data_IF_165922125764
#
_entry.id   IF_165922125764
#
_cell.length_a   1.000
_cell.length_b   1.000
_cell.length_c   1.000
_cell.angle_alpha   90.00
_cell.angle_beta   90.00
_cell.angle_gamma   90.00
#
_symmetry.space_group_name_H-M   'P 1'
#
loop_
_entity.id
_entity.type
_entity.pdbx_description
1 polymer ?
#
# COMPACT_ATOMS: atom_id res chain seq x y z
N UNK A 1 16.57 7.59 2.93
CA UNK A 1 16.53 8.18 1.49
C UNK A 1 14.99 9.36 1.85
N UNK A 2 15.65 10.88 1.42
CA UNK A 2 14.46 11.54 1.93
C UNK A 2 13.31 11.19 0.88
N UNK A 3 12.01 12.18 1.47
CA UNK A 3 10.75 11.92 0.41
C UNK A 3 10.60 12.94 -0.88
N UNK A 4 10.47 12.38 -1.86
CA UNK A 4 10.27 13.14 -2.76
C UNK A 4 8.83 12.89 -3.55
N UNK A 5 7.90 13.59 -3.44
CA UNK A 5 6.40 13.15 -4.40
C UNK A 5 7.21 12.69 -5.58
N UNK A 6 6.06 11.06 -5.98
CA UNK A 6 6.71 10.79 -6.97
C UNK A 6 5.77 11.19 -8.13
N UNK A 7 6.37 11.76 -9.66
CA UNK A 7 6.10 12.07 -10.71
C UNK A 7 4.72 11.25 -11.59
N UNK A 8 3.33 11.90 -11.57
CA UNK A 8 2.54 11.36 -12.37
C UNK A 8 2.41 11.17 -13.57
N UNK A 9 3.63 11.98 -14.50
CA UNK A 9 3.37 12.45 -15.69
C UNK A 9 4.04 11.42 -16.93
N UNK A 10 3.49 10.60 -17.59
CA UNK A 10 3.33 9.81 -18.29
C UNK A 10 2.71 9.97 -19.79
N UNK A 11 3.70 9.71 -20.19
CA UNK A 11 3.19 9.17 -21.49
C UNK A 11 1.67 8.47 -22.34
N UNK A 12 1.81 7.40 -21.53
CA UNK A 12 1.11 6.30 -21.44
C UNK A 12 -0.16 6.31 -19.92
N UNK A 13 -0.15 6.94 -19.12
CA UNK A 13 -1.00 6.88 -18.26
C UNK A 13 -2.27 7.63 -18.35
N UNK A 14 -2.61 8.64 -19.13
CA UNK A 14 -3.98 9.04 -19.29
C UNK A 14 -4.73 8.16 -20.31
N UNK A 15 -4.25 7.71 -20.90
CA UNK A 15 -4.56 6.56 -21.99
C UNK A 15 -5.25 5.29 -21.07
N UNK A 16 -4.39 4.84 -20.59
CA UNK A 16 -5.06 3.32 -19.71
C UNK A 16 -5.61 3.99 -18.61
N UNK A 17 -5.31 5.23 -17.69
CA UNK A 17 -6.33 4.89 -16.91
C UNK A 17 -7.96 5.68 -17.25
N UNK A 18 -7.69 6.06 -18.73
CA UNK A 18 -9.15 6.44 -19.05
C UNK A 18 -9.51 5.22 -19.60
N UNK A 19 -8.95 3.92 -19.61
CA UNK A 19 -9.69 2.85 -20.17
C UNK A 19 -10.19 2.06 -18.88
N UNK A 20 -10.00 2.11 -17.58
CA UNK A 20 -10.20 1.23 -16.59
C UNK A 20 -11.35 1.18 -16.08
N UNK A 21 -11.94 0.67 -15.32
CA UNK A 21 -13.48 0.74 -14.91
C UNK A 21 -13.44 1.33 -13.58
N UNK A 22 -14.74 1.92 -13.04
CA UNK A 22 -14.86 2.32 -12.38
C UNK A 22 -14.74 1.38 -10.92
N UNK A 23 -14.31 1.67 -9.84
CA UNK A 23 -14.09 1.58 -8.27
C UNK A 23 -14.72 1.57 -7.35
N UNK A 24 -15.61 2.50 -7.87
CA UNK A 24 -16.75 3.03 -6.91
C UNK A 24 -17.17 1.79 -5.85
N UNK A 25 -17.49 1.70 -5.01
CA UNK A 25 -18.08 1.25 -3.52
C UNK A 25 -16.85 -0.05 -3.76
N UNK A 26 -15.59 -0.09 -4.16
CA UNK A 26 -14.68 -1.42 -3.82
C UNK A 26 -13.76 -0.68 -2.85
N UNK A 27 -13.07 -1.49 -2.27
CA UNK A 27 -11.79 -1.76 -1.38
C UNK A 27 -10.57 -2.40 -1.94
N UNK A 28 -9.79 -1.48 -1.37
CA UNK A 28 -8.56 -1.65 -2.09
C UNK A 28 -6.91 -1.94 -1.43
N UNK A 29 -6.78 -2.30 -0.81
CA UNK A 29 -5.71 -2.58 0.01
C UNK A 29 -4.31 -2.19 -0.97
N UNK A 30 -3.16 -1.47 -0.55
CA UNK A 30 -1.86 -1.77 -1.04
C UNK A 30 -0.88 -1.61 0.18
N UNK A 31 0.50 -2.30 -0.05
CA UNK A 31 1.31 -2.51 0.77
C UNK A 31 2.38 -1.41 -0.57
N UNK A 32 3.16 -0.74 0.68
CA UNK A 32 4.04 0.35 0.19
C UNK A 32 3.97 1.70 -0.71
N UNK A 33 3.22 2.16 0.23
CA UNK A 33 2.31 3.60 -1.05
C UNK A 33 3.36 4.60 -1.00
N UNK A 34 4.44 4.63 -0.36
CA UNK A 34 4.84 5.89 0.51
C UNK A 34 5.81 6.59 -1.15
N UNK A 35 5.91 5.42 -1.88
CA UNK A 35 6.68 5.98 -3.48
C UNK A 35 6.40 5.14 -4.29
N UNK A 36 7.36 4.95 -6.21
CA UNK A 36 6.75 4.46 -7.40
C UNK A 36 5.40 3.76 -7.64
N UNK A 37 5.29 2.85 -7.97
CA UNK A 37 4.06 2.37 -8.58
C UNK A 37 3.16 2.13 -7.44
N UNK A 38 3.90 1.82 -5.99
CA UNK A 38 2.92 2.19 -5.10
C UNK A 38 1.95 3.34 -5.15
N UNK A 39 2.32 4.28 -4.80
CA UNK A 39 1.71 5.48 -4.93
C UNK A 39 1.14 5.78 -5.88
N UNK A 40 1.29 5.34 -7.16
CA UNK A 40 0.56 5.51 -8.34
C UNK A 40 -1.05 4.78 -8.40
N UNK A 41 -0.88 4.11 -8.08
CA UNK A 41 -1.86 2.60 -8.16
C UNK A 41 -2.64 3.10 -7.21
N UNK A 42 -2.36 3.63 -5.50
CA UNK A 42 -3.16 4.70 -4.90
C UNK A 42 -3.90 5.48 -5.38
N UNK A 43 -3.21 6.72 -6.18
CA UNK A 43 -3.34 7.53 -6.62
C UNK A 43 -4.97 7.47 -7.42
N UNK A 44 -4.61 6.51 -8.18
CA UNK A 44 -5.23 5.74 -9.81
C UNK A 44 -6.41 5.15 -9.07
N UNK A 45 -6.17 4.27 -7.91
CA UNK A 45 -7.46 4.02 -7.29
C UNK A 45 -8.41 4.73 -6.82
N UNK A 46 -7.84 5.50 -6.05
CA UNK A 46 -8.82 7.06 -5.27
C UNK A 46 -9.33 7.30 -6.39
N UNK A 47 -8.82 7.97 -7.48
CA UNK A 47 -9.12 8.94 -8.19
C UNK A 47 -10.34 7.92 -9.17
N UNK A 48 -10.59 6.56 -9.34
CA UNK A 48 -11.82 5.54 -10.26
C UNK A 48 -12.25 5.45 -8.74
N UNK A 49 -12.45 5.99 -7.15
CA UNK A 49 -13.65 6.10 -6.71
C UNK A 49 -13.32 4.81 -5.25
N UNK A 50 -12.37 4.18 -5.37
CA UNK A 50 -12.10 3.27 -4.32
C UNK A 50 -11.81 4.13 -2.65
N UNK A 51 -12.22 3.19 -2.18
CA UNK A 51 -12.00 3.15 -0.32
C UNK A 51 -10.62 2.06 -0.13
N UNK A 52 -9.26 3.43 -0.46
CA UNK A 52 -7.89 2.80 -0.86
C UNK A 52 -7.32 2.51 0.95
N UNK A 53 -7.39 1.97 1.31
CA UNK A 53 -6.16 1.36 2.58
C UNK A 53 -4.45 0.71 2.21
N UNK A 54 -3.46 2.16 3.02
CA UNK A 54 -2.24 2.57 2.35
C UNK A 54 -1.74 1.49 3.43
N UNK A 55 -1.17 0.39 3.45
CA UNK A 55 0.29 -0.34 3.85
C UNK A 55 1.07 -0.09 4.15
N UNK A 56 1.39 0.41 5.20
CA UNK A 56 3.21 1.32 5.25
C UNK A 56 3.58 0.92 6.85
N UNK A 57 4.59 0.69 6.74
CA UNK A 57 5.73 1.43 8.28
C UNK A 57 5.08 2.80 8.42
N UNK A 58 5.04 2.89 10.05
CA UNK A 58 5.05 4.14 10.46
C UNK A 58 5.92 5.07 10.01
N UNK A 59 6.10 6.03 9.73
CA UNK A 59 7.35 7.17 9.30
C UNK A 59 6.57 8.37 8.56
N UNK A 60 7.46 9.57 9.13
CA UNK A 60 7.28 10.83 8.22
C UNK A 60 6.88 10.45 6.60
N UNK A 61 7.22 9.64 5.96
CA UNK A 61 7.42 8.92 4.78
C UNK A 61 5.86 8.96 4.42
N UNK A 62 5.30 7.93 5.02
CA UNK A 62 4.15 7.49 4.55
C UNK A 62 3.07 8.83 5.30
N UNK A 63 3.28 9.52 6.08
CA UNK A 63 2.18 10.66 6.31
C UNK A 63 2.71 11.92 5.50
N UNK A 64 3.57 11.72 5.04
CA UNK A 64 3.45 13.15 3.21
C UNK A 64 3.35 12.25 2.40
N UNK A 65 3.34 11.04 2.37
CA UNK A 65 2.44 10.39 1.00
C UNK A 65 1.16 10.38 0.88
N UNK A 66 0.48 10.50 2.30
CA UNK A 66 -0.86 10.66 2.48
C UNK A 66 -1.15 11.97 2.22
N UNK A 67 -0.50 12.88 2.97
CA UNK A 67 -1.06 14.40 2.46
C UNK A 67 -1.00 14.35 1.37
N UNK A 68 0.16 14.58 0.09
CA UNK A 68 0.39 14.09 -1.07
C UNK A 68 -1.17 14.04 -2.09
N UNK A 69 -1.45 12.33 -1.49
CA UNK A 69 -2.39 11.26 -2.23
C UNK A 69 -3.65 12.27 -2.24
N UNK A 70 -3.74 13.26 -0.88
CA UNK A 70 -5.21 13.90 -0.61
C UNK A 70 -5.36 14.87 -1.12
N UNK A 71 -3.93 15.90 -1.66
CA UNK A 71 -3.85 16.83 -2.21
C UNK A 71 -4.64 16.68 -3.62
N UNK A 72 -3.64 14.99 -4.41
CA UNK A 72 -3.74 15.07 -5.94
C UNK A 72 -5.25 14.43 -6.09
N UNK A 73 -6.24 13.70 -4.83
CA UNK A 73 -7.48 13.33 -4.95
C UNK A 73 -8.34 13.49 -4.06
N UNK A 74 -8.45 15.12 -3.94
CA UNK A 74 -9.63 15.72 -2.53
C UNK A 74 -10.39 14.84 -1.96
N UNK A 75 -11.25 14.23 -3.39
CA UNK A 75 -12.53 13.29 -3.32
C UNK A 75 -12.15 11.98 -2.69
N UNK A 76 -11.17 11.76 -2.78
CA UNK A 76 -10.82 10.34 -2.66
C UNK A 76 -11.17 9.57 -1.10
N UNK A 77 -11.29 8.36 -1.07
CA UNK A 77 -11.42 7.98 0.48
C UNK A 77 -9.87 7.14 0.45
N UNK A 78 -8.84 7.98 1.95
CA UNK A 78 -7.26 7.27 1.84
C UNK A 78 -7.50 7.02 3.51
N UNK A 79 -7.80 6.11 3.68
CA UNK A 79 -7.13 5.55 5.12
C UNK A 79 -5.99 4.49 5.11
N UNK A 80 -4.55 5.28 6.33
CA UNK A 80 -3.80 4.66 6.56
C UNK A 80 -3.43 3.72 7.59
N UNK A 81 -3.15 2.20 7.10
CA UNK A 81 -2.88 1.20 8.27
C UNK A 81 -1.74 0.79 8.39
N UNK A 82 -0.83 1.21 10.20
CA UNK A 82 0.52 0.71 10.10
C UNK A 82 0.81 -1.14 9.37
N UNK A 83 1.33 -1.32 8.97
CA UNK A 83 1.93 -2.42 8.49
C UNK A 83 3.56 -2.96 8.21
N UNK A 84 4.26 -3.42 8.89
CA UNK A 84 5.62 -2.98 8.86
C UNK A 84 6.07 -4.66 8.72
N UNK A 85 6.27 -5.22 7.22
CA UNK A 85 6.42 -6.33 6.86
C UNK A 85 7.71 -6.99 7.44
N UNK A 86 8.34 -6.43 7.97
CA UNK A 86 9.20 -6.97 8.60
C UNK A 86 8.87 -7.51 10.23
N UNK A 87 7.81 -7.42 10.38
CA UNK A 87 7.26 -7.95 11.65
C UNK A 87 5.76 -8.60 11.13
N UNK A 88 5.59 -10.01 11.73
CA UNK A 88 4.46 -10.83 11.29
C UNK A 88 3.48 -10.54 12.71
N UNK A 89 3.85 -9.77 13.61
CA UNK A 89 2.84 -9.14 14.59
C UNK A 89 2.01 -8.10 14.21
N UNK A 90 2.70 -7.06 13.36
CA UNK A 90 2.54 -5.70 12.38
C UNK A 90 1.56 -6.43 11.67
N UNK A 91 2.29 -7.58 10.93
CA UNK A 91 0.82 -7.93 9.78
C UNK A 91 -0.47 -8.36 10.51
N UNK A 92 -0.27 -9.33 11.56
CA UNK A 92 -1.51 -9.65 12.24
C UNK A 92 -2.05 -8.12 12.70
N UNK A 93 -1.62 -7.69 12.93
CA UNK A 93 -2.34 -6.35 13.92
C UNK A 93 -2.87 -5.67 12.87
N UNK A 94 -1.92 -5.48 11.36
CA UNK A 94 -2.96 -4.57 10.06
C UNK A 94 -4.24 -5.31 9.49
N UNK A 95 -4.64 -6.53 9.78
CA UNK A 95 -5.58 -7.73 9.13
C UNK A 95 -6.56 -7.06 9.95
N UNK A 96 -6.34 -7.26 11.29
CA UNK A 96 -7.60 -6.66 12.15
C UNK A 96 -8.19 -4.83 12.02
N UNK A 97 -7.00 -4.03 11.69
CA UNK A 97 -7.80 -2.88 11.05
C UNK A 97 -8.10 -2.78 10.12
N UNK A 98 -7.81 -3.63 8.88
CA UNK A 98 -8.14 -4.38 7.44
C UNK A 98 -9.84 -4.78 7.96
N UNK A 99 -10.14 -5.16 8.02
CA UNK A 99 -11.25 -6.37 8.94
C UNK A 99 -12.26 -5.00 9.43
N UNK A 100 -11.71 -4.24 10.40
CA UNK A 100 -12.80 -3.22 11.00
C UNK A 100 -13.33 -2.47 9.70
N UNK A 101 -11.64 -2.03 8.80
CA UNK A 101 -11.92 -1.18 8.13
C UNK A 101 -13.17 -1.51 6.85
N UNK A 102 -13.27 -2.85 6.51
CA UNK A 102 -13.79 -3.21 5.33
C UNK A 102 -14.78 -4.25 6.09
N UNK A 103 -15.95 -4.24 6.65
CA UNK A 103 -16.78 -5.12 7.26
C UNK A 103 -17.77 -5.88 6.09
N UNK A 104 -17.56 -5.45 4.97
CA UNK A 104 -18.46 -6.22 3.76
C UNK A 104 -16.90 -6.85 3.20
N UNK A 105 -16.27 -6.85 3.47
CA UNK A 105 -14.71 -7.76 2.66
C UNK A 105 -13.76 -6.39 2.25
N UNK A 106 -12.81 -7.25 2.27
CA UNK A 106 -11.81 -6.44 0.76
C UNK A 106 -11.96 -6.93 -0.34
N UNK A 107 -12.49 -6.23 -1.76
CA UNK A 107 -12.20 -6.50 -3.29
C UNK A 107 -10.46 -6.79 -3.37
N UNK A 108 -9.60 -6.18 -3.25
CA UNK A 108 -8.20 -6.06 -4.03
C UNK A 108 -7.44 -5.74 -2.52
N UNK A 109 -6.73 -6.87 -2.90
CA UNK A 109 -4.99 -6.27 -2.19
C UNK A 109 -4.14 -6.61 -2.80
N UNK A 110 -3.06 -5.13 -3.06
CA UNK A 110 -1.76 -4.93 -4.08
C UNK A 110 -0.22 -5.51 -3.04
N UNK A 111 -0.17 -6.42 -3.25
CA UNK A 111 1.36 -6.72 -2.49
C UNK A 111 2.64 -6.46 -3.29
N UNK A 112 2.47 -4.96 -3.13
CA UNK A 112 3.39 -3.95 -4.07
C UNK A 112 4.84 -3.96 -3.03
N UNK A 113 4.68 -3.79 -2.03
CA UNK A 113 5.98 -3.33 -1.14
C UNK A 113 6.54 -4.47 -1.89
N UNK A 114 8.40 -4.11 -1.54
CA UNK A 114 9.43 -5.05 -1.56
C UNK A 114 10.73 -3.76 -1.20
N UNK A 115 11.69 -4.63 -0.74
CA UNK A 115 13.19 -4.31 -0.87
C UNK A 115 14.32 -5.10 -1.70
N UNK A 116 15.15 -4.54 -1.71
CA UNK A 116 16.35 -5.04 -3.16
C UNK A 116 17.96 -4.98 -2.51
N UNK A 117 18.72 -5.80 -2.46
CA UNK A 117 20.12 -5.25 -2.15
C UNK A 117 20.13 -4.89 -0.90
N UNK A 118 19.67 -4.82 0.15
CA UNK A 118 19.96 -4.74 1.41
C UNK A 118 21.09 -5.68 1.72
N UNK A 119 21.75 -5.05 2.75
CA UNK A 119 22.52 -5.94 3.41
C UNK A 119 22.11 -6.91 4.14
N UNK A 120 22.93 -8.45 4.91
CA UNK A 120 22.31 -9.89 5.02
C UNK A 120 21.54 -9.23 6.09
N UNK A 121 20.67 -9.14 6.50
CA UNK A 121 20.27 -8.97 8.22
C UNK A 121 18.82 -9.95 8.32
N UNK A 122 18.82 -10.13 9.65
CA UNK A 122 17.64 -11.41 10.45
C UNK A 122 16.42 -9.50 10.89
N UNK A 123 15.50 -10.52 10.48
CA UNK A 123 14.05 -9.74 10.87
C UNK A 123 13.76 -9.78 12.70
N UNK A 124 13.09 -9.06 13.38
CA UNK A 124 12.58 -9.09 13.97
C UNK A 124 11.89 -10.63 14.25
N UNK A 125 11.82 -11.49 13.62
CA UNK A 125 11.09 -12.82 13.39
C UNK A 125 12.21 -14.27 13.22
N UNK A 126 13.12 -13.51 12.81
CA UNK A 126 14.60 -14.03 12.84
C UNK A 126 14.63 -14.66 11.12
N UNK A 127 13.99 -14.00 10.01
CA UNK A 127 14.10 -14.57 8.76
C UNK A 127 14.97 -13.21 7.98
N UNK A 128 15.92 -13.75 6.91
CA UNK A 128 16.08 -12.39 6.03
C UNK A 128 15.09 -11.73 5.84
N UNK A 129 15.51 -10.48 5.90
CA UNK A 129 14.82 -9.38 5.89
C UNK A 129 14.17 -9.38 4.47
N UNK A 130 14.94 -9.44 3.27
CA UNK A 130 14.52 -9.82 1.82
C UNK A 130 12.99 -11.00 1.99
N UNK A 131 13.54 -11.75 1.95
CA UNK A 131 12.74 -13.20 2.29
C UNK A 131 11.29 -12.42 2.85
N UNK A 132 11.62 -11.79 3.86
CA UNK A 132 10.28 -12.01 4.97
C UNK A 132 9.56 -10.84 4.36
N UNK A 133 10.14 -9.47 4.27
CA UNK A 133 9.44 -8.17 3.57
C UNK A 133 8.52 -8.78 2.45
N UNK A 134 9.50 -9.36 1.24
CA UNK A 134 9.14 -9.54 -0.03
C UNK A 134 7.93 -10.57 -0.44
N UNK A 135 8.00 -12.16 0.28
CA UNK A 135 7.47 -12.48 0.48
C UNK A 135 6.47 -13.15 1.58
N UNK A 136 7.49 -13.48 2.46
CA UNK A 136 6.31 -14.13 3.98
C UNK A 136 5.81 -13.47 4.68
N UNK A 137 5.54 -12.08 4.59
CA UNK A 137 4.45 -11.39 5.47
C UNK A 137 3.93 -10.98 4.25
N UNK A 138 3.64 -10.84 2.78
CA UNK A 138 2.36 -10.99 1.64
C UNK A 138 1.55 -12.14 1.85
N UNK A 139 2.62 -13.09 2.41
CA UNK A 139 1.75 -14.65 2.05
C UNK A 139 0.64 -14.63 3.57
N UNK A 140 1.76 -14.12 4.66
CA UNK A 140 0.61 -14.13 5.76
C UNK A 140 -0.34 -13.25 6.08
N UNK A 141 -0.11 -11.81 5.25
CA UNK A 141 -1.24 -11.27 4.86
C UNK A 141 -2.23 -11.57 4.35
N UNK A 142 -2.09 -12.05 2.69
CA UNK A 142 -3.16 -12.75 2.19
C UNK A 142 -3.84 -14.16 2.83
N UNK A 143 -3.19 -14.98 3.42
CA UNK A 143 -3.30 -16.36 4.16
C UNK A 143 -4.74 -15.28 5.37
N UNK A 144 -4.14 -14.36 5.93
CA UNK A 144 -5.35 -13.66 7.36
C UNK A 144 -6.83 -13.31 6.61
N UNK A 145 -6.57 -12.57 5.71
CA UNK A 145 -7.66 -12.13 5.19
C UNK A 145 -8.62 -12.89 4.12
#
# INVERSE_FOLDING_TARGET
MSYSKPNLDSKHYENLFNSLPSLEGKSVAITGTTSGTGFVAANASGKLGANVILLNRSSERADKALIDLRQETPNANFNQIECDLQSFDSVRNAVKQIEDACPNGLDVICNNAGVMALEDMATVDGYDVQMQTNHLSHFLLVKLL
#
